data_IF_786244007997
#
_entry.id   IF_786244007997
#
_cell.length_a   1.000
_cell.length_b   1.000
_cell.length_c   1.000
_cell.angle_alpha   90.00
_cell.angle_beta   90.00
_cell.angle_gamma   90.00
#
_symmetry.space_group_name_H-M   'P 1'
#
loop_
_entity.id
_entity.type
_entity.pdbx_description
1 polymer ?
#
# COMPACT_ATOMS: atom_id res chain seq x y z
N UNK A 1 15.18 -9.40 18.35
CA UNK A 1 13.77 -9.66 18.83
C UNK A 1 13.00 -9.57 18.13
N UNK A 2 12.35 -10.50 18.08
CA UNK A 2 10.99 -10.93 17.42
C UNK A 2 9.76 -9.68 18.20
N UNK A 3 9.34 -8.73 17.32
CA UNK A 3 8.42 -8.12 18.22
C UNK A 3 6.98 -9.10 17.93
N UNK A 4 6.39 -9.76 18.95
CA UNK A 4 5.25 -10.51 18.83
C UNK A 4 4.17 -9.77 18.51
N UNK A 5 3.62 -10.62 16.72
CA UNK A 5 2.55 -9.17 16.47
C UNK A 5 1.28 -10.09 17.13
N UNK A 6 0.51 -8.60 17.92
CA UNK A 6 -0.69 -8.65 18.79
C UNK A 6 -1.67 -9.24 17.70
N UNK A 7 -2.09 -10.45 17.70
CA UNK A 7 -3.41 -10.65 16.63
C UNK A 7 -4.52 -9.95 17.04
N UNK A 8 -4.13 -8.76 16.23
CA UNK A 8 -5.79 -7.61 16.83
C UNK A 8 -6.62 -8.87 16.54
N UNK A 9 -8.06 -8.33 16.81
CA UNK A 9 -9.08 -8.85 16.28
C UNK A 9 -9.59 -7.74 15.21
N UNK A 10 -10.56 -8.64 13.88
CA UNK A 10 -10.62 -7.97 12.73
C UNK A 10 -11.44 -6.92 12.44
N UNK A 11 -12.39 -6.56 13.73
CA UNK A 11 -12.93 -5.34 13.50
C UNK A 11 -12.04 -4.13 13.96
N UNK A 12 -10.86 -4.43 14.63
CA UNK A 12 -10.39 -3.66 15.59
C UNK A 12 -9.57 -3.38 14.17
N UNK A 13 -8.87 -3.91 13.81
CA UNK A 13 -8.29 -3.34 12.01
C UNK A 13 -8.92 -2.91 11.58
N UNK A 14 -9.82 -3.21 11.38
CA UNK A 14 -10.79 -2.28 10.49
C UNK A 14 -11.18 -0.82 10.57
N UNK A 15 -11.10 -1.07 12.28
CA UNK A 15 -11.63 0.81 12.71
C UNK A 15 -9.90 1.47 12.93
N UNK A 16 -8.79 0.88 12.92
CA UNK A 16 -7.30 1.21 12.73
C UNK A 16 -7.60 1.50 10.76
N UNK A 17 -7.74 0.68 10.36
CA UNK A 17 -7.59 1.34 9.01
C UNK A 17 -8.27 2.58 8.44
N UNK A 18 -9.94 2.66 8.54
CA UNK A 18 -10.26 3.79 8.96
C UNK A 18 -9.77 5.48 9.51
N UNK A 19 -9.80 5.21 11.18
CA UNK A 19 -8.78 6.21 11.83
C UNK A 19 -7.40 6.70 11.04
N UNK A 20 -6.52 5.47 10.23
CA UNK A 20 -5.45 6.13 9.69
C UNK A 20 -6.15 7.24 7.93
N UNK A 21 -7.26 6.31 7.55
CA UNK A 21 -7.16 7.74 6.84
C UNK A 21 -8.20 8.61 7.20
N UNK A 22 -8.73 8.83 8.48
CA UNK A 22 -9.22 9.88 8.51
C UNK A 22 -8.45 11.05 9.64
N UNK A 23 -7.20 10.31 9.68
CA UNK A 23 -5.75 11.01 10.30
C UNK A 23 -4.81 10.97 9.47
N UNK A 24 -4.52 10.90 8.16
CA UNK A 24 -3.84 11.39 6.88
C UNK A 24 -4.42 12.06 5.87
N UNK A 25 -6.00 12.22 5.63
CA UNK A 25 -6.40 12.95 5.20
C UNK A 25 -6.97 14.46 5.44
N UNK A 26 -6.02 16.10 5.32
CA UNK A 26 -6.76 16.55 6.00
C UNK A 26 -8.41 17.14 5.40
N UNK A 27 -8.75 16.46 4.21
CA UNK A 27 -10.43 16.66 3.65
C UNK A 27 -11.36 16.01 4.51
N UNK A 28 -10.55 14.77 5.39
CA UNK A 28 -11.56 13.98 5.86
C UNK A 28 -12.85 14.73 7.01
N UNK A 29 -13.50 15.14 7.20
CA UNK A 29 -14.32 15.91 8.10
C UNK A 29 -14.88 14.71 9.22
N UNK A 30 -15.16 13.91 9.13
CA UNK A 30 -15.24 12.88 10.25
C UNK A 30 -15.47 11.12 9.77
N UNK A 31 -15.57 10.28 10.32
CA UNK A 31 -14.98 8.80 10.02
C UNK A 31 -16.35 8.43 9.05
N UNK A 32 -17.57 8.65 9.47
CA UNK A 32 -18.65 7.96 8.61
C UNK A 32 -18.75 9.00 7.40
N UNK A 33 -17.94 9.91 6.88
CA UNK A 33 -17.79 10.14 5.62
C UNK A 33 -16.85 9.39 5.26
N UNK A 34 -15.59 9.03 5.94
CA UNK A 34 -14.61 8.69 5.15
C UNK A 34 -14.70 7.11 5.22
N UNK A 35 -15.98 6.73 5.94
CA UNK A 35 -16.30 5.07 5.96
C UNK A 35 -17.00 4.83 4.63
N UNK A 36 -18.14 5.78 4.17
CA UNK A 36 -19.28 5.77 3.64
C UNK A 36 -18.59 5.79 2.02
N UNK A 37 -17.35 6.87 1.92
CA UNK A 37 -17.13 7.28 0.87
C UNK A 37 -15.55 7.48 0.21
N UNK A 38 -14.64 6.70 1.11
CA UNK A 38 -13.64 6.35 1.15
C UNK A 38 -13.08 4.81 -0.01
N UNK A 39 -13.02 5.16 -1.59
CA UNK A 39 -12.89 4.33 -2.17
C UNK A 39 -11.68 3.17 -1.57
N UNK A 40 -9.75 4.05 -1.30
CA UNK A 40 -9.04 3.20 -0.81
C UNK A 40 -9.35 2.26 0.72
N UNK A 41 -10.41 3.09 1.52
CA UNK A 41 -10.91 2.07 3.16
C UNK A 41 -11.74 1.10 2.35
N UNK A 42 -12.08 0.92 1.49
CA UNK A 42 -13.35 0.14 0.76
C UNK A 42 -12.35 -1.03 0.62
N UNK A 43 -11.24 -0.84 -0.56
CA UNK A 43 -10.41 -1.49 -0.90
C UNK A 43 -9.68 -2.48 0.27
N UNK A 44 -9.12 -1.43 1.34
CA UNK A 44 -8.67 -2.23 2.44
C UNK A 44 -9.23 -3.14 3.03
N UNK A 45 -10.62 -2.61 3.48
CA UNK A 45 -11.49 -3.69 4.23
C UNK A 45 -11.72 -4.81 2.96
N UNK A 46 -11.84 -4.82 2.11
CA UNK A 46 -12.80 -6.01 1.42
C UNK A 46 -11.23 -7.03 1.34
N UNK A 47 -9.95 -6.35 0.83
CA UNK A 47 -8.59 -7.34 1.28
C UNK A 47 -8.31 -7.59 2.78
N UNK A 48 -8.72 -7.23 3.57
CA UNK A 48 -8.48 -7.86 4.93
C UNK A 48 -9.67 -9.16 5.07
N UNK A 49 -10.86 -9.02 4.60
CA UNK A 49 -11.66 -10.59 3.83
C UNK A 49 -10.66 -11.48 3.39
N UNK A 50 -10.42 -10.89 2.14
CA UNK A 50 -10.26 -11.75 1.11
C UNK A 50 -8.98 -12.45 1.70
N UNK A 51 -8.06 -11.90 2.03
CA UNK A 51 -6.45 -12.10 2.96
C UNK A 51 -6.81 -13.00 4.09
N UNK A 52 -7.53 -13.06 4.66
CA UNK A 52 -7.92 -14.06 5.72
C UNK A 52 -8.74 -14.94 5.11
N UNK A 53 -9.40 -15.23 4.03
CA UNK A 53 -10.00 -16.23 3.05
C UNK A 53 -8.60 -17.40 2.49
N UNK A 54 -7.97 -16.11 1.65
CA UNK A 54 -7.24 -16.83 1.12
C UNK A 54 -6.04 -17.89 1.47
N UNK A 55 -5.69 -17.16 3.15
CA UNK A 55 -4.81 -17.94 4.30
C UNK A 55 -5.26 -19.32 4.83
N UNK A 56 -7.00 -19.31 4.93
CA UNK A 56 -7.65 -20.44 5.85
C UNK A 56 -7.64 -21.90 4.82
N UNK A 57 -8.11 -21.47 4.06
CA UNK A 57 -8.68 -22.47 3.04
C UNK A 57 -8.06 -22.90 1.14
N UNK A 58 -7.43 -23.50 0.48
CA UNK A 58 -7.37 -23.97 -1.14
C UNK A 58 -8.69 -23.22 -1.62
N UNK A 59 -9.74 -24.04 -0.55
CA UNK A 59 -10.98 -23.95 -1.27
C UNK A 59 -11.69 -22.52 -1.56
N UNK A 60 -11.20 -21.70 -0.39
CA UNK A 60 -11.44 -19.87 -0.78
C UNK A 60 -10.52 -19.02 -1.65
N UNK A 61 -9.65 -19.77 -1.84
CA UNK A 61 -8.78 -18.77 -3.25
C UNK A 61 -9.95 -18.46 -4.16
N UNK A 62 -10.12 -19.27 -4.93
CA UNK A 62 -11.51 -18.72 -6.14
C UNK A 62 -12.30 -17.83 -5.45
N UNK A 63 -13.09 -18.17 -4.32
CA UNK A 63 -14.10 -16.81 -3.86
C UNK A 63 -13.23 -15.72 -3.37
N UNK A 64 -11.90 -15.24 -2.87
CA UNK A 64 -11.36 -14.59 -2.55
C UNK A 64 -10.79 -13.47 -3.78
N UNK A 65 -10.67 -14.55 -4.80
CA UNK A 65 -10.12 -13.92 -6.08
C UNK A 65 -11.42 -13.33 -6.81
N UNK A 66 -12.55 -14.00 -6.66
CA UNK A 66 -13.87 -13.16 -7.33
C UNK A 66 -14.05 -11.75 -6.96
N UNK A 67 -14.12 -11.86 -5.14
CA UNK A 67 -14.31 -10.46 -4.42
C UNK A 67 -13.08 -9.53 -4.62
N UNK A 68 -12.10 -9.49 -4.40
CA UNK A 68 -11.18 -8.60 -4.97
C UNK A 68 -11.25 -8.41 -6.44
N UNK A 69 -11.77 -9.05 -7.31
CA UNK A 69 -11.77 -8.29 -8.55
C UNK A 69 -13.40 -7.45 -8.59
N UNK A 70 -14.39 -7.71 -8.37
CA UNK A 70 -15.18 -7.00 -7.54
C UNK A 70 -15.16 -5.93 -6.72
N UNK A 71 -13.79 -5.91 -5.64
CA UNK A 71 -13.73 -4.69 -5.14
C UNK A 71 -12.85 -3.98 -6.22
N UNK A 72 -11.95 -4.47 -7.22
CA UNK A 72 -11.66 -3.31 -8.20
C UNK A 72 -12.61 -2.61 -8.86
N UNK A 73 -13.65 -3.49 -9.51
CA UNK A 73 -14.43 -2.85 -9.90
C UNK A 73 -15.04 -1.68 -9.53
N UNK A 74 -14.96 -1.95 -8.60
CA UNK A 74 -16.18 -0.84 -7.46
C UNK A 74 -15.02 0.70 -7.32
N UNK A 75 -13.81 0.13 -6.83
CA UNK A 75 -12.95 1.14 -6.40
C UNK A 75 -11.91 1.74 -7.41
N UNK A 76 -11.72 1.04 -8.35
CA UNK A 76 -10.53 1.26 -8.99
C UNK A 76 -8.70 0.43 -8.43
N UNK A 77 -9.11 0.13 -7.67
CA UNK A 77 -8.24 -0.32 -6.64
C UNK A 77 -7.77 -2.10 -6.85
N UNK A 78 -6.67 -2.40 -7.65
CA UNK A 78 -6.47 -3.60 -7.15
C UNK A 78 -5.40 -4.59 -5.92
N UNK A 79 -5.91 -5.19 -5.07
CA UNK A 79 -4.71 -6.04 -4.35
C UNK A 79 -5.25 -7.38 -4.27
N UNK A 80 -3.99 -8.02 -4.98
CA UNK A 80 -4.23 -9.15 -4.33
C UNK A 80 -3.92 -9.72 -3.47
N UNK A 81 -5.55 -11.31 -3.02
CA UNK A 81 -5.59 -11.36 -1.30
C UNK A 81 -4.31 -11.95 -1.06
N UNK A 82 -3.13 -12.25 -1.87
CA UNK A 82 -1.87 -13.24 -1.44
C UNK A 82 -0.85 -11.56 -0.97
N UNK A 83 -1.19 -11.03 -1.09
CA UNK A 83 -0.32 -9.70 -0.41
C UNK A 83 -0.11 -9.76 1.25
N UNK A 84 1.04 -9.39 1.76
CA UNK A 84 0.71 -8.80 3.28
C UNK A 84 0.76 -7.16 3.41
N UNK A 85 0.10 -7.29 3.59
CA UNK A 85 0.10 -5.64 4.20
C UNK A 85 -0.36 -5.47 5.58
N UNK A 86 0.72 -4.28 5.96
CA UNK A 86 0.98 -4.11 7.22
C UNK A 86 -0.56 -3.24 7.79
N UNK A 87 -0.35 -3.01 9.26
CA UNK A 87 -1.74 -1.73 9.98
C UNK A 87 -1.62 -0.34 9.56
N UNK A 88 -2.39 0.40 9.10
CA UNK A 88 -3.12 1.69 8.91
C UNK A 88 -2.17 2.13 7.75
N UNK A 89 -2.84 1.12 6.31
CA UNK A 89 -2.40 1.58 5.10
C UNK A 89 -3.52 2.67 4.76
N UNK A 90 -3.17 3.64 4.55
CA UNK A 90 -3.93 4.83 4.05
C UNK A 90 -3.41 4.80 2.27
N UNK A 91 -4.46 4.79 1.49
CA UNK A 91 -4.91 4.75 0.17
C UNK A 91 -5.25 5.58 -0.46
N UNK A 92 -4.81 6.72 -0.91
CA UNK A 92 -5.19 8.36 -1.06
C UNK A 92 -5.63 8.02 -2.57
N UNK A 93 -7.17 8.57 -2.98
CA UNK A 93 -8.20 8.54 -4.08
C UNK A 93 -7.97 7.26 -4.63
N UNK A 94 -6.80 6.62 -4.71
CA UNK A 94 -6.93 5.11 -5.02
C UNK A 94 -7.00 4.36 -6.22
N UNK A 95 -7.98 5.52 -7.41
CA UNK A 95 -7.61 5.04 -9.40
C UNK A 95 -6.66 4.27 -9.66
N UNK A 96 -6.85 3.62 -9.78
CA UNK A 96 -5.48 2.87 -10.42
C UNK A 96 -4.39 2.19 -9.48
N UNK A 97 -4.63 1.95 -8.67
CA UNK A 97 -3.18 1.19 -7.51
C UNK A 97 -3.47 -0.07 -7.71
N UNK A 98 -2.16 -0.84 -7.80
CA UNK A 98 -2.36 -2.21 -8.31
C UNK A 98 -0.83 -2.59 -7.27
N UNK A 99 -1.62 -4.01 -6.59
CA UNK A 99 -0.80 -4.47 -5.07
C UNK A 99 -0.55 -5.76 -5.75
N UNK A 100 0.47 -6.47 -6.30
CA UNK A 100 0.42 -7.75 -6.71
C UNK A 100 0.64 -9.12 -6.11
N UNK A 101 0.96 -10.22 -5.76
CA UNK A 101 0.24 -10.93 -5.38
C UNK A 101 1.26 -11.36 -3.99
N UNK A 102 2.60 -11.19 -4.55
CA UNK A 102 3.88 -11.44 -3.55
C UNK A 102 4.84 -10.03 -2.83
N UNK A 103 3.66 -8.59 -2.93
CA UNK A 103 4.00 -7.51 -2.44
C UNK A 103 4.01 -7.58 -0.78
N UNK A 104 4.90 -6.98 -0.19
CA UNK A 104 5.36 -6.86 1.36
C UNK A 104 5.21 -5.75 1.29
N UNK A 105 3.91 -5.09 2.41
CA UNK A 105 3.77 -3.50 2.68
C UNK A 105 3.82 -3.63 4.32
N UNK A 106 4.79 -2.61 4.65
CA UNK A 106 4.84 -2.45 6.88
C UNK A 106 3.69 -1.52 6.98
N UNK A 107 3.60 -1.31 8.25
CA UNK A 107 2.54 -0.21 9.06
C UNK A 107 2.89 0.72 8.71
N UNK A 108 1.91 1.81 8.36
CA UNK A 108 1.76 3.32 8.20
C UNK A 108 2.26 4.02 7.39
N UNK A 109 1.80 3.16 5.76
CA UNK A 109 2.37 3.11 4.42
C UNK A 109 1.07 4.20 3.99
N UNK A 110 1.51 5.35 2.89
CA UNK A 110 0.54 5.71 2.25
C UNK A 110 1.14 6.00 0.80
N UNK A 111 -0.08 5.25 0.46
CA UNK A 111 0.17 5.17 -1.23
C UNK A 111 -1.13 6.23 -1.94
N UNK A 112 -0.38 6.82 -3.44
CA UNK A 112 -1.49 7.43 -3.91
C UNK A 112 -1.86 6.75 -4.94
N UNK A 113 -3.11 7.43 -5.57
CA UNK A 113 -3.79 6.98 -6.75
C UNK A 113 -2.55 6.47 -7.64
N UNK A 114 -2.48 5.71 -9.00
CA UNK A 114 -1.99 4.99 -10.03
C UNK A 114 -0.55 4.31 -9.51
N UNK A 115 -0.54 4.41 -8.42
CA UNK A 115 0.47 3.61 -7.79
C UNK A 115 0.90 1.71 -8.12
N UNK A 116 1.71 1.56 -8.61
CA UNK A 116 2.09 -0.41 -8.95
C UNK A 116 3.15 -0.56 -7.88
N UNK A 117 2.92 -1.45 -6.87
CA UNK A 117 3.65 -2.49 -6.55
C UNK A 117 4.16 -3.77 -7.63
N UNK A 118 4.52 -3.61 -8.36
CA UNK A 118 4.74 -4.65 -9.74
C UNK A 118 5.75 -6.03 -9.32
N UNK A 119 5.21 -7.00 -10.26
CA UNK A 119 6.40 -8.61 -10.47
C UNK A 119 7.36 -7.65 -12.13
N UNK A 120 8.72 -8.41 -12.25
CA UNK A 120 9.31 -7.93 -13.61
C UNK A 120 9.28 -9.48 -14.07
N UNK A 121 8.51 -10.45 -13.53
CA UNK A 121 9.40 -12.07 -13.71
C UNK A 121 7.92 -12.70 -13.72
N UNK A 122 7.89 -13.48 -14.79
CA UNK A 122 6.46 -14.58 -14.72
C UNK A 122 6.99 -15.68 -14.03
N UNK A 123 7.77 -16.26 -13.80
CA UNK A 123 8.15 -17.03 -12.17
C UNK A 123 7.75 -17.14 -11.11
N UNK A 124 7.54 -18.33 -10.43
CA UNK A 124 6.63 -18.03 -9.18
C UNK A 124 7.70 -17.95 -8.31
N UNK A 125 7.31 -17.40 -6.83
CA UNK A 125 7.52 -16.85 -6.15
C UNK A 125 7.82 -15.40 -5.88
N UNK A 126 8.57 -15.43 -5.08
CA UNK A 126 8.95 -13.30 -4.80
C UNK A 126 9.43 -12.97 -5.82
N UNK A 127 8.59 -11.87 -6.31
CA UNK A 127 8.19 -10.93 -7.83
C UNK A 127 7.79 -9.80 -7.36
N UNK A 128 7.30 -9.61 -6.07
CA UNK A 128 7.05 -8.02 -5.99
C UNK A 128 7.22 -7.52 -4.44
N UNK A 129 7.62 -6.01 -4.45
CA UNK A 129 8.51 -5.10 -4.20
C UNK A 129 8.36 -5.59 -2.39
N UNK A 130 9.00 -5.40 -1.69
CA UNK A 130 8.97 -5.32 0.12
C UNK A 130 9.05 -3.82 0.12
N UNK A 131 7.80 -3.44 1.05
CA UNK A 131 7.94 -1.90 1.18
C UNK A 131 8.06 -1.97 3.14
N UNK A 132 8.83 -1.27 3.36
CA UNK A 132 9.19 -1.06 4.90
C UNK A 132 7.68 -0.08 5.69
N UNK A 133 7.90 0.26 6.99
CA UNK A 133 7.12 0.93 7.33
C UNK A 133 7.68 2.83 7.14
N UNK A 134 6.34 3.39 6.97
CA UNK A 134 5.76 5.18 7.09
C UNK A 134 6.67 5.26 5.99
N UNK A 135 6.39 4.22 5.03
CA UNK A 135 6.69 4.65 3.32
C UNK A 135 5.73 5.86 2.66
N UNK A 136 6.13 7.27 1.84
CA UNK A 136 5.31 7.07 1.24
C UNK A 136 5.32 6.96 -0.35
N UNK A 137 4.59 6.79 -1.24
CA UNK A 137 4.58 6.05 -2.62
C UNK A 137 3.70 7.50 -3.57
N UNK A 138 4.14 8.30 -3.72
CA UNK A 138 3.86 9.30 -4.73
C UNK A 138 3.04 8.88 -5.85
N UNK A 139 1.83 8.97 -6.22
CA UNK A 139 1.13 9.50 -7.76
C UNK A 139 1.51 9.00 -8.93
N UNK A 140 1.30 7.59 -9.41
CA UNK A 140 1.90 7.09 -10.89
C UNK A 140 3.02 6.38 -10.53
N UNK A 141 3.58 6.60 -8.79
CA UNK A 141 4.91 5.90 -8.82
C UNK A 141 4.84 4.34 -9.01
N UNK A 142 5.68 3.68 -10.58
CA UNK A 142 6.03 2.35 -10.41
C UNK A 142 7.34 1.54 -9.63
N UNK A 143 7.21 0.95 -8.70
CA UNK A 143 7.81 -0.15 -7.76
C UNK A 143 7.57 -1.41 -8.56
N UNK A 144 9.13 -1.78 -9.11
CA UNK A 144 9.07 -2.96 -9.93
C UNK A 144 10.02 -3.87 -9.50
N UNK A 145 9.77 -5.05 -9.18
CA UNK A 145 10.67 -6.47 -8.82
C UNK A 145 10.70 -6.83 -7.43
N UNK A 146 11.49 -7.41 -7.19
CA UNK A 146 11.23 -7.93 -5.81
C UNK A 146 12.60 -7.19 -4.71
N UNK A 147 12.28 -5.95 -4.82
CA UNK A 147 13.35 -5.04 -3.95
C UNK A 147 12.82 -4.71 -3.33
N UNK A 148 13.97 -4.04 -1.93
CA UNK A 148 13.41 -3.75 -1.05
C UNK A 148 13.50 -2.40 -0.63
N UNK A 149 11.98 -1.42 -0.13
CA UNK A 149 12.33 -0.08 0.19
C UNK A 149 11.86 0.22 1.43
N UNK A 150 13.47 0.30 1.84
CA UNK A 150 13.61 0.49 3.61
C UNK A 150 12.65 1.81 4.49
N UNK A 151 12.59 1.94 5.23
CA UNK A 151 11.67 2.82 6.59
C UNK A 151 12.29 3.89 6.29
N UNK A 152 10.62 5.10 6.81
CA UNK A 152 10.67 6.20 6.15
C UNK A 152 11.21 6.64 4.78
N UNK A 153 11.47 5.84 4.36
CA UNK A 153 11.62 6.14 2.27
C UNK A 153 10.47 7.15 1.67
N UNK A 154 10.56 8.06 0.68
CA UNK A 154 9.40 8.74 -0.14
C UNK A 154 9.55 8.62 -1.79
N UNK A 155 8.78 7.59 -2.22
CA UNK A 155 9.11 7.90 -3.46
C UNK A 155 7.85 8.85 -4.33
N UNK A 156 8.69 10.04 -4.99
CA UNK A 156 7.95 10.72 -5.80
C UNK A 156 6.85 10.22 -7.03
N UNK A 157 6.57 11.08 -7.11
CA UNK A 157 5.31 11.33 -8.30
C UNK A 157 5.75 10.90 -9.31
N UNK A 158 5.36 9.36 -10.29
CA UNK A 158 5.60 8.96 -11.14
C UNK A 158 7.19 8.61 -11.35
N UNK A 159 7.58 8.26 -10.30
CA UNK A 159 9.02 7.62 -10.42
C UNK A 159 8.87 5.84 -10.82
N UNK A 160 9.52 5.66 -11.11
CA UNK A 160 10.00 4.40 -11.86
C UNK A 160 11.16 3.96 -10.81
N UNK A 161 11.14 2.77 -9.82
CA UNK A 161 11.77 2.10 -8.45
C UNK A 161 11.98 0.75 -8.68
N UNK A 162 13.31 0.23 -9.53
CA UNK A 162 13.89 -1.02 -9.72
C UNK A 162 14.71 -1.37 -9.02
N UNK A 163 15.23 -0.39 -8.07
CA UNK A 163 16.75 -1.36 -7.29
C UNK A 163 16.27 -1.02 -5.34
N UNK A 164 16.51 -1.48 -5.14
CA UNK A 164 16.70 -1.48 -3.47
C UNK A 164 16.89 0.17 -3.31
N UNK A 165 15.83 0.98 -2.42
CA UNK A 165 15.82 2.08 -1.81
C UNK A 165 16.52 1.99 0.14
N UNK A 166 17.39 2.31 0.22
CA UNK A 166 17.45 2.40 1.87
C UNK A 166 16.88 3.13 2.48
N UNK A 167 16.76 2.96 3.81
CA UNK A 167 15.64 3.95 4.14
C UNK A 167 16.17 5.43 4.73
N UNK A 168 15.16 6.09 4.96
CA UNK A 168 15.17 7.86 5.11
C UNK A 168 15.61 8.15 3.62
N UNK A 169 15.53 7.85 2.68
CA UNK A 169 15.88 8.29 1.17
C UNK A 169 14.50 8.99 0.39
N UNK A 170 14.81 9.39 -0.39
CA UNK A 170 13.69 10.26 -1.19
C UNK A 170 14.66 9.06 -2.91
N UNK A 171 13.56 8.74 -3.38
CA UNK A 171 13.69 7.73 -4.94
C UNK A 171 12.76 8.57 -5.76
N UNK A 172 13.12 9.83 -6.79
CA UNK A 172 12.48 10.31 -7.58
C UNK A 172 13.37 9.79 -8.97
N UNK A 173 12.45 10.23 -10.31
CA UNK A 173 12.99 10.36 -11.59
C UNK A 173 12.17 8.81 -12.34
N UNK A 174 13.52 8.37 -13.51
CA UNK A 174 12.98 7.40 -14.49
C UNK A 174 14.26 7.26 -15.36
N UNK A 175 14.59 5.96 -14.49
CA UNK A 175 14.74 5.20 -13.50
C UNK A 175 14.91 6.09 -12.06
N UNK A 176 14.46 6.16 -11.10
CA UNK A 176 14.80 6.49 -10.11
C UNK A 176 15.94 7.14 -9.26
N UNK A 177 16.29 7.47 -8.37
CA UNK A 177 17.35 7.86 -8.43
C UNK A 177 17.46 8.26 -6.50
N UNK A 178 18.11 7.55 -6.23
CA UNK A 178 18.13 7.67 -4.45
C UNK A 178 18.69 8.96 -4.11
N UNK A 179 18.01 9.71 -3.03
CA UNK A 179 18.80 11.42 -2.68
C UNK A 179 18.53 10.96 -1.58
N UNK A 180 19.23 12.28 -0.32
CA UNK A 180 18.71 12.05 1.15
C UNK A 180 17.86 13.15 1.43
N UNK A 181 17.17 12.29 2.37
CA UNK A 181 15.71 13.25 2.77
C UNK A 181 16.03 14.81 3.47
N UNK A 182 15.81 15.47 2.81
CA UNK A 182 16.45 16.85 3.06
C UNK A 182 15.41 17.58 4.95
N UNK A 183 14.51 16.57 5.12
CA UNK A 183 13.72 16.78 7.00
C UNK A 183 13.27 15.39 6.97
N UNK A 184 13.31 15.06 8.41
CA UNK A 184 12.28 13.92 8.82
C UNK A 184 11.05 14.30 9.08
N UNK A 185 10.28 15.35 8.44
CA UNK A 185 9.23 15.39 8.74
C UNK A 185 7.75 14.71 7.83
N UNK A 186 7.22 14.25 9.08
CA UNK A 186 6.17 13.50 7.91
C UNK A 186 5.22 13.69 6.71
N UNK A 187 4.87 14.82 6.86
CA UNK A 187 4.17 15.57 5.60
C UNK A 187 4.73 15.72 4.24
N UNK A 188 4.52 15.28 3.25
CA UNK A 188 4.82 15.61 1.69
C UNK A 188 3.93 16.68 1.86
N UNK A 189 4.16 17.27 1.05
CA UNK A 189 3.18 18.27 0.29
C UNK A 189 3.50 17.92 -0.91
N UNK A 190 2.41 16.86 -2.10
CA UNK A 190 2.84 16.55 -3.03
C UNK A 190 2.75 17.33 -4.02
N UNK A 191 2.68 18.78 -3.69
CA UNK A 191 2.99 20.38 -5.02
C UNK A 191 3.89 20.62 -5.07
N UNK A 192 5.21 20.62 -4.26
CA UNK A 192 6.12 20.96 -4.53
C UNK A 192 7.33 19.57 -4.92
N UNK A 193 7.22 19.88 -6.48
CA UNK A 193 8.68 19.82 -6.91
C UNK A 193 8.70 20.59 -7.95
N UNK A 194 9.88 21.50 -7.34
CA UNK A 194 10.62 22.18 -8.20
C UNK A 194 12.04 21.10 -8.33
#
# INVERSE_FOLDING_TARGET
>A
MQKKIEHLTFFKQLKEDLQAAVDNDPAARNTLEVALAYPGVHAVWAYRLCHRMWNKSPLLKLPARIISQLTRAITGIEIHPGAQLGRRLFIDHGMGVVIGETAEVGEDVTIFHGTTLGGISMRKGKRHPTVGNRVIIGAGAKVLGPITIGDDVQIGANAVVVKDVPSCQVAVGIPARNRPAKNKQPHIDPAVSD
#
